data_IF_171876994373
#
_entry.id   IF_171876994373
#
_cell.length_a   1.000
_cell.length_b   1.000
_cell.length_c   1.000
_cell.angle_alpha   90.00
_cell.angle_beta   90.00
_cell.angle_gamma   90.00
#
_symmetry.space_group_name_H-M   'P 1'
#
loop_
_entity.id
_entity.type
_entity.pdbx_description
1 polymer ?
#
# COMPACT_ATOMS: atom_id res chain seq x y z
N UNK A 1 -3.21 15.72 14.60
CA UNK A 1 -3.91 14.21 14.54
C UNK A 1 -3.35 13.20 15.02
N UNK A 2 -3.83 12.25 15.05
CA UNK A 2 -2.68 10.88 15.97
C UNK A 2 -2.31 10.29 14.67
N UNK A 3 -0.95 9.80 14.51
CA UNK A 3 -0.92 8.81 13.05
C UNK A 3 -0.44 7.56 13.87
N UNK A 4 -0.60 6.96 12.76
CA UNK A 4 -1.22 5.48 12.97
C UNK A 4 0.66 4.79 12.69
N UNK A 5 0.57 4.33 13.78
CA UNK A 5 2.18 3.84 14.34
C UNK A 5 2.45 1.98 13.39
N UNK A 6 3.23 2.38 12.53
CA UNK A 6 3.48 1.31 11.25
C UNK A 6 4.89 0.70 12.12
N UNK A 7 4.80 -0.79 12.51
CA UNK A 7 6.05 -1.32 12.95
C UNK A 7 6.57 -2.05 11.29
N UNK A 8 7.51 -2.51 10.87
CA UNK A 8 7.97 -2.96 9.57
C UNK A 8 9.09 -3.96 10.04
N UNK A 9 9.26 -5.27 9.68
CA UNK A 9 10.00 -6.23 9.51
C UNK A 9 9.73 -6.70 8.20
N UNK A 10 10.90 -6.67 6.88
CA UNK A 10 11.14 -7.07 5.82
C UNK A 10 12.48 -7.19 5.80
N UNK A 11 12.48 -8.39 5.42
CA UNK A 11 14.08 -9.37 5.15
C UNK A 11 14.55 -8.64 4.18
N UNK A 12 14.07 -8.13 2.66
CA UNK A 12 15.25 -7.74 1.80
C UNK A 12 15.32 -6.07 2.12
N UNK A 13 16.72 -6.14 2.04
CA UNK A 13 17.04 -4.22 2.39
C UNK A 13 16.75 -3.69 1.24
N UNK A 14 16.84 -3.94 0.32
CA UNK A 14 16.31 -2.86 -1.36
C UNK A 14 15.24 -2.43 -0.99
N UNK A 15 14.06 -3.70 -1.07
CA UNK A 15 12.76 -3.45 -0.79
C UNK A 15 12.39 -2.51 0.10
N UNK A 16 12.93 -2.83 1.25
CA UNK A 16 12.45 -1.97 2.72
C UNK A 16 12.66 -0.83 2.87
N UNK A 17 13.77 -0.60 1.81
CA UNK A 17 14.64 1.19 1.63
C UNK A 17 13.41 1.55 1.06
N UNK A 18 12.82 1.55 -0.54
CA UNK A 18 12.41 1.91 -1.65
C UNK A 18 10.87 2.05 -1.03
N UNK A 19 10.51 1.21 0.37
CA UNK A 19 9.25 0.83 0.41
C UNK A 19 8.87 2.26 1.55
N UNK A 20 9.72 2.25 2.59
CA UNK A 20 10.03 3.10 3.38
C UNK A 20 10.12 4.89 3.10
N UNK A 21 11.23 4.92 2.07
CA UNK A 21 11.49 6.11 1.51
C UNK A 21 9.79 6.25 0.67
N UNK A 22 9.31 5.54 0.31
CA UNK A 22 7.76 6.08 0.05
C UNK A 22 6.97 6.48 0.87
N UNK A 23 6.82 5.76 1.62
CA UNK A 23 5.89 5.94 2.62
C UNK A 23 5.92 7.35 3.52
N UNK A 24 7.20 7.70 3.66
CA UNK A 24 7.75 8.61 4.16
C UNK A 24 7.72 9.92 3.34
N UNK A 25 7.94 10.09 2.10
CA UNK A 25 7.62 11.34 0.90
C UNK A 25 6.23 11.51 1.25
N UNK A 26 5.14 10.22 1.04
CA UNK A 26 3.81 10.78 1.23
C UNK A 26 2.25 10.65 2.05
N UNK A 27 3.28 9.68 2.97
CA UNK A 27 2.29 9.54 4.06
C UNK A 27 2.87 10.27 5.52
N UNK A 28 4.02 10.84 5.97
CA UNK A 28 4.40 11.23 6.64
C UNK A 28 3.42 11.90 7.76
N UNK A 29 2.52 12.69 7.33
CA UNK A 29 1.47 13.37 7.84
C UNK A 29 0.61 12.21 8.54
N UNK A 30 0.49 11.14 8.25
CA UNK A 30 -0.91 10.09 8.75
C UNK A 30 -0.09 8.86 8.86
N UNK A 31 1.36 8.51 8.94
CA UNK A 31 1.77 7.42 9.29
C UNK A 31 3.13 7.59 10.17
N UNK A 32 3.45 6.74 11.26
CA UNK A 32 4.79 7.05 11.82
C UNK A 32 5.45 5.54 11.40
N UNK A 33 6.14 5.89 10.83
CA UNK A 33 7.15 4.22 10.83
C UNK A 33 8.33 3.76 11.79
N UNK A 34 8.32 2.19 12.45
CA UNK A 34 9.25 2.07 12.74
C UNK A 34 10.09 0.74 12.28
N UNK A 35 11.30 0.84 12.09
CA UNK A 35 11.58 -0.33 11.47
C UNK A 35 12.42 -1.55 12.57
N UNK A 36 11.89 -2.54 12.20
CA UNK A 36 12.76 -3.67 12.99
C UNK A 36 13.88 -4.46 12.10
N UNK A 37 14.69 -4.58 13.19
CA UNK A 37 15.68 -5.86 12.69
C UNK A 37 15.24 -7.51 12.53
N UNK A 38 14.74 -7.85 13.52
CA UNK A 38 14.06 -9.10 13.55
C UNK A 38 12.95 -8.74 14.08
N UNK A 39 11.92 -9.93 13.99
CA UNK A 39 10.73 -10.33 14.63
C UNK A 39 10.48 -10.36 16.04
N UNK A 40 11.36 -10.75 16.92
CA UNK A 40 11.20 -10.39 18.17
C UNK A 40 11.18 -9.17 18.58
N UNK A 41 11.93 -8.28 17.80
CA UNK A 41 12.02 -6.67 18.19
C UNK A 41 10.17 -6.36 17.68
N UNK A 42 10.06 -6.85 16.75
CA UNK A 42 8.73 -6.15 16.28
C UNK A 42 7.43 -6.97 17.26
N UNK A 43 7.75 -7.94 17.75
CA UNK A 43 6.60 -8.30 18.69
C UNK A 43 6.67 -8.01 19.97
N UNK A 44 7.71 -7.52 21.24
CA UNK A 44 8.14 -6.34 22.06
C UNK A 44 7.18 -5.21 21.49
N UNK A 45 7.61 -4.83 20.40
CA UNK A 45 6.81 -3.47 19.99
C UNK A 45 5.30 -3.18 20.05
N UNK A 46 5.01 -4.67 19.28
CA UNK A 46 3.52 -4.95 19.36
C UNK A 46 2.41 -4.87 21.01
N UNK A 47 3.90 -4.60 21.73
CA UNK A 47 3.03 -4.55 23.21
C UNK A 47 2.93 -2.84 23.67
N UNK A 48 2.47 -1.86 22.84
CA UNK A 48 1.99 -0.73 22.89
C UNK A 48 2.63 0.48 22.40
N UNK A 49 3.78 -0.10 21.62
CA UNK A 49 4.64 1.02 20.64
C UNK A 49 4.08 1.23 19.37
N UNK A 50 3.35 0.09 18.52
CA UNK A 50 2.77 0.11 16.94
C UNK A 50 1.18 -0.08 17.21
N UNK A 51 0.97 0.78 15.87
CA UNK A 51 -1.05 0.40 15.87
C UNK A 51 -1.22 -1.00 14.75
N UNK A 52 -0.10 -1.27 14.22
CA UNK A 52 -0.08 -2.09 12.89
C UNK A 52 1.10 -2.68 12.97
N UNK A 53 1.11 -3.96 12.38
CA UNK A 53 2.89 -4.66 12.05
C UNK A 53 2.74 -5.31 10.25
N UNK A 54 3.62 -5.03 9.93
CA UNK A 54 4.14 -5.51 8.37
C UNK A 54 5.33 -5.99 8.45
N UNK A 55 4.99 -7.17 7.99
CA UNK A 55 6.25 -8.45 7.87
C UNK A 55 6.35 -9.21 6.64
N UNK A 56 7.37 -9.81 6.35
CA UNK A 56 7.13 -11.32 5.06
C UNK A 56 6.79 -12.24 6.03
N UNK A 57 7.29 -12.73 6.88
CA UNK A 57 7.59 -13.77 8.35
C UNK A 57 6.43 -13.47 9.21
N UNK A 58 5.38 -14.50 9.87
CA UNK A 58 4.54 -14.68 11.05
C UNK A 58 5.04 -16.17 11.72
N UNK A 59 5.83 -16.86 11.65
CA UNK A 59 5.35 -17.98 12.15
C UNK A 59 5.46 -17.67 13.83
N UNK A 60 5.74 -16.53 14.12
CA UNK A 60 6.19 -15.99 15.15
C UNK A 60 4.88 -15.17 16.10
N UNK A 61 4.14 -14.54 15.03
CA UNK A 61 2.97 -13.82 15.59
C UNK A 61 2.32 -14.68 16.30
N UNK A 62 1.82 -14.13 17.55
CA UNK A 62 0.91 -14.97 18.38
C UNK A 62 -0.02 -13.46 19.13
N UNK A 63 0.16 -12.07 18.43
CA UNK A 63 -0.81 -10.96 18.80
C UNK A 63 -2.46 -11.30 18.14
N UNK A 64 -3.41 -10.89 19.05
CA UNK A 64 -4.52 -10.96 18.79
C UNK A 64 -4.80 -9.27 18.68
N UNK A 65 -4.06 -8.33 19.61
CA UNK A 65 -4.52 -7.23 20.00
C UNK A 65 -4.12 -5.71 18.83
N UNK A 66 -3.07 -6.82 17.90
CA UNK A 66 -2.41 -5.75 16.97
C UNK A 66 -3.13 -6.48 15.48
N UNK A 67 -3.13 -5.84 14.41
CA UNK A 67 -2.99 -6.99 13.00
C UNK A 67 -1.94 -6.69 12.61
N UNK A 68 -1.75 -8.38 12.12
CA UNK A 68 -0.73 -8.65 10.87
C UNK A 68 -0.98 -8.43 9.91
N UNK A 69 -0.22 -7.46 8.95
CA UNK A 69 -0.18 -7.40 7.31
C UNK A 69 0.92 -8.19 7.30
N UNK A 70 0.63 -9.25 6.25
CA UNK A 70 1.90 -10.04 5.90
C UNK A 70 2.13 -9.18 4.48
N UNK A 71 3.05 -9.47 4.03
CA UNK A 71 3.68 -9.27 2.70
C UNK A 71 4.33 -10.90 1.79
N UNK A 72 3.22 -10.96 0.97
CA UNK A 72 3.42 -12.73 0.33
C UNK A 72 3.79 -12.29 -1.38
N UNK A 73 4.35 -13.04 -1.99
CA UNK A 73 4.40 -13.50 -3.44
C UNK A 73 3.26 -13.06 -3.82
N UNK A 74 2.23 -14.69 -3.69
CA UNK A 74 1.18 -14.72 -3.86
C UNK A 74 0.43 -14.96 -2.67
N UNK A 75 -1.04 -14.20 -2.67
CA UNK A 75 -2.18 -15.21 -1.66
C UNK A 75 -2.09 -16.33 -1.30
N UNK A 76 -1.79 -17.08 -0.30
CA UNK A 76 -2.25 -18.38 0.21
C UNK A 76 -3.81 -19.20 0.12
N UNK A 77 -3.77 -20.29 0.05
CA UNK A 77 -4.96 -21.06 0.00
C UNK A 77 -5.52 -21.02 1.10
N UNK A 78 -4.87 -20.87 2.04
CA UNK A 78 -5.30 -21.30 3.25
C UNK A 78 -5.05 -20.05 4.65
N UNK A 79 -5.49 -19.41 4.39
CA UNK A 79 -5.50 -17.92 5.41
C UNK A 79 -5.61 -18.64 7.01
N UNK A 80 -4.70 -17.57 7.90
CA UNK A 80 -4.54 -17.76 9.39
C UNK A 80 -5.34 -16.55 9.88
N UNK A 81 -6.50 -17.05 11.06
CA UNK A 81 -6.89 -16.27 11.85
C UNK A 81 -6.13 -14.88 12.47
N UNK A 82 -6.86 -13.64 12.23
CA UNK A 82 -5.91 -12.73 12.45
C UNK A 82 -4.87 -12.03 11.74
N UNK A 83 -4.38 -12.78 10.41
CA UNK A 83 -3.49 -11.96 9.69
C UNK A 83 -3.85 -11.73 8.28
N UNK A 84 -3.60 -10.82 7.68
CA UNK A 84 -3.81 -10.01 6.35
C UNK A 84 -2.98 -10.19 5.40
N UNK A 85 -3.55 -10.92 4.44
CA UNK A 85 -2.19 -11.18 3.50
C UNK A 85 -2.59 -10.16 2.25
N UNK A 86 -1.32 -9.37 1.80
CA UNK A 86 -1.34 -8.78 0.92
C UNK A 86 -0.63 -8.82 -0.11
N UNK A 87 -0.61 -8.74 -1.55
CA UNK A 87 0.73 -9.39 -2.58
C UNK A 87 1.95 -7.82 -2.62
N UNK A 88 3.15 -8.24 -2.48
CA UNK A 88 4.46 -7.59 -2.38
C UNK A 88 4.60 -6.44 -3.73
N UNK A 89 3.93 -7.74 -4.73
CA UNK A 89 4.41 -6.82 -5.76
C UNK A 89 3.37 -6.49 -6.74
N UNK A 90 2.46 -4.92 -6.03
CA UNK A 90 1.22 -4.34 -6.67
C UNK A 90 1.59 -2.75 -6.43
N UNK A 91 0.69 -2.08 -6.80
CA UNK A 91 0.97 -0.90 -6.37
C UNK A 91 0.81 -0.24 -5.03
N UNK A 92 1.80 0.48 -4.57
CA UNK A 92 1.73 0.95 -3.58
C UNK A 92 0.95 1.31 -2.17
N UNK A 93 -0.49 2.05 -3.15
CA UNK A 93 -1.57 2.50 -2.41
C UNK A 93 -2.86 1.31 -1.98
N UNK A 94 -2.31 0.19 -2.64
CA UNK A 94 -2.78 -0.58 -2.73
C UNK A 94 -2.58 -1.69 -1.34
N UNK A 95 -1.27 -1.36 -0.64
CA UNK A 95 -0.74 -2.03 0.21
C UNK A 95 -1.27 -1.02 1.20
N UNK A 96 -1.11 0.37 1.32
CA UNK A 96 -1.32 1.20 2.13
C UNK A 96 -2.88 0.99 2.44
N UNK A 97 -3.91 0.98 1.38
CA UNK A 97 -5.50 0.84 2.07
C UNK A 97 -5.51 -0.36 2.69
N UNK A 98 -4.86 -1.12 2.13
CA UNK A 98 -5.03 -2.62 3.26
C UNK A 98 -4.57 -2.67 4.29
N UNK A 99 -3.42 -2.18 4.76
CA UNK A 99 -2.56 -1.47 6.07
C UNK A 99 -3.64 -0.19 6.97
N UNK A 100 -4.61 0.35 6.56
CA UNK A 100 -5.57 1.40 6.85
C UNK A 100 -6.66 0.66 7.29
N UNK A 101 -7.56 -0.23 6.43
CA UNK A 101 -8.54 -0.92 6.58
C UNK A 101 -7.98 -1.34 8.19
N UNK A 102 -6.66 -1.86 8.60
CA UNK A 102 -6.81 -2.74 9.77
C UNK A 102 -7.17 -2.09 10.77
N UNK A 103 -6.17 -0.81 10.49
CA UNK A 103 -6.37 0.31 11.63
C UNK A 103 -7.61 0.67 12.06
N UNK A 104 -8.45 0.28 12.66
CA UNK A 104 -9.20 0.95 13.01
C UNK A 104 -10.23 2.58 12.62
N UNK A 105 -11.37 2.69 12.70
CA UNK A 105 -12.21 3.52 11.77
C UNK A 105 -12.00 5.06 12.50
N UNK A 106 -11.06 5.46 13.19
CA UNK A 106 -10.38 6.97 13.49
C UNK A 106 -9.71 6.99 12.13
N UNK A 107 -9.01 6.11 11.44
CA UNK A 107 -8.05 6.53 10.57
C UNK A 107 -8.61 6.27 9.59
N UNK A 108 -9.41 5.75 9.24
CA UNK A 108 -10.77 5.64 7.45
C UNK A 108 -10.67 7.05 7.45
N UNK A 109 -10.75 7.96 8.05
CA UNK A 109 -11.32 9.71 7.28
C UNK A 109 -10.12 10.07 7.48
N UNK A 110 -8.43 9.72 7.42
CA UNK A 110 -7.71 10.25 6.83
C UNK A 110 -7.05 10.00 5.30
N UNK A 111 -7.81 9.04 4.21
CA UNK A 111 -7.76 8.93 3.33
C UNK A 111 -8.70 10.07 2.04
N UNK A 112 -9.64 10.36 3.10
CA UNK A 112 -10.31 11.53 2.30
C UNK A 112 -9.87 13.09 1.71
N UNK A 113 -8.53 13.10 2.25
CA UNK A 113 -8.09 15.05 1.69
C UNK A 113 -7.09 14.83 0.62
N UNK A 114 -6.65 13.72 -0.03
CA UNK A 114 -5.51 13.44 -0.97
C UNK A 114 -6.21 12.17 -1.80
N UNK A 115 -7.41 11.89 -1.58
CA UNK A 115 -8.01 10.91 -3.00
C UNK A 115 -8.76 11.65 -3.65
N UNK A 116 -8.35 11.81 -5.00
CA UNK A 116 -9.35 12.55 -6.23
C UNK A 116 -10.36 11.16 -6.31
N UNK A 117 -11.55 11.84 -5.20
CA UNK A 117 -12.44 10.90 -5.52
C UNK A 117 -13.42 10.64 -6.90
N UNK A 118 -12.87 9.74 -7.84
CA UNK A 118 -13.24 9.61 -8.53
C UNK A 118 -12.37 8.79 -9.50
N UNK A 119 -13.02 7.18 -10.17
CA UNK A 119 -12.00 6.64 -10.72
C UNK A 119 -11.61 7.47 -12.06
N UNK A 120 -10.08 7.90 -11.43
CA UNK A 120 -9.59 8.25 -12.40
C UNK A 120 -8.49 7.69 -13.16
N UNK A 121 -8.96 6.93 -14.27
CA UNK A 121 -7.83 6.15 -15.05
C UNK A 121 -6.76 6.84 -16.01
N UNK A 122 -5.58 6.95 -16.05
CA UNK A 122 -4.24 7.37 -16.38
C UNK A 122 -3.86 6.58 -17.51
N UNK A 123 -4.04 6.73 -19.06
CA UNK A 123 -3.63 5.87 -19.56
C UNK A 123 -2.87 6.54 -20.73
N UNK A 124 -1.27 5.67 -20.56
CA UNK A 124 -0.54 5.99 -21.19
C UNK A 124 -0.24 5.74 -22.74
N UNK A 125 -0.34 6.28 -23.54
CA UNK A 125 0.01 6.22 -24.80
C UNK A 125 1.99 6.31 -25.22
N UNK A 126 2.31 5.23 -25.59
CA UNK A 126 3.58 5.24 -25.83
C UNK A 126 3.76 4.31 -27.20
N UNK A 127 4.82 4.90 -28.14
CA UNK A 127 5.24 4.19 -29.48
C UNK A 127 6.76 3.96 -28.93
N UNK A 128 7.50 2.86 -29.73
CA UNK A 128 8.49 2.22 -29.51
C UNK A 128 9.27 2.72 -30.85
N UNK A 129 8.81 3.18 -31.85
CA UNK A 129 9.12 3.78 -33.39
C UNK A 129 8.55 5.56 -33.19
N UNK A 130 9.19 6.17 -33.86
CA UNK A 130 8.46 7.33 -34.49
C UNK A 130 7.05 7.30 -35.39
N UNK A 131 5.82 7.45 -34.40
CA UNK A 131 4.70 7.18 -35.45
C UNK A 131 3.65 8.18 -35.59
N UNK A 132 3.81 8.85 -36.77
CA UNK A 132 2.93 9.79 -37.06
C UNK A 132 1.34 9.54 -36.89
N UNK A 133 0.89 8.25 -36.71
CA UNK A 133 -0.28 7.98 -36.38
C UNK A 133 -0.23 7.86 -34.09
N UNK A 134 0.19 8.40 -33.93
CA UNK A 134 0.05 8.15 -32.37
C UNK A 134 -0.84 9.06 -31.54
N UNK A 135 -0.64 10.29 -32.59
CA UNK A 135 -1.56 11.21 -31.69
C UNK A 135 -2.84 11.64 -32.37
N UNK A 136 -3.31 10.99 -33.68
CA UNK A 136 -4.65 10.62 -34.00
C UNK A 136 -5.31 9.55 -33.27
N UNK A 137 -4.54 8.28 -32.89
CA UNK A 137 -4.97 7.69 -32.26
C UNK A 137 -5.30 8.00 -31.18
N UNK A 138 -4.39 8.48 -30.15
CA UNK A 138 -4.59 9.12 -28.84
C UNK A 138 -5.86 9.64 -28.78
N UNK A 139 -5.76 11.05 -29.48
CA UNK A 139 -6.95 11.66 -29.59
C UNK A 139 -8.58 11.01 -29.89
N UNK A 140 -8.47 9.78 -31.23
CA UNK A 140 -9.58 9.17 -31.01
C UNK A 140 -9.72 8.23 -29.98
N UNK A 141 -9.32 7.61 -28.94
CA UNK A 141 -9.45 6.60 -28.08
C UNK A 141 -10.11 7.85 -26.61
N UNK A 142 -9.50 9.01 -26.83
CA UNK A 142 -9.74 9.98 -25.73
C UNK A 142 -11.35 10.51 -26.20
N UNK A 143 -11.49 10.68 -26.98
CA UNK A 143 -13.06 10.70 -27.60
C UNK A 143 -13.81 9.92 -27.34
N UNK A 144 -13.50 8.67 -27.98
CA UNK A 144 -14.03 7.55 -27.86
C UNK A 144 -14.23 7.10 -26.14
N UNK A 145 -13.46 7.37 -24.97
CA UNK A 145 -14.08 7.11 -23.60
C UNK A 145 -14.38 8.57 -22.85
N UNK A 146 -14.54 9.69 -23.77
CA UNK A 146 -15.14 11.04 -23.09
C UNK A 146 -16.68 10.67 -23.02
N UNK A 147 -17.22 9.74 -24.23
CA UNK A 147 -18.84 9.48 -24.55
C UNK A 147 -18.91 9.29 -23.12
N UNK A 148 -18.24 7.85 -22.55
CA UNK A 148 -18.87 7.21 -21.39
C UNK A 148 -18.25 7.85 -19.76
N UNK A 149 -17.16 8.62 -19.65
CA UNK A 149 -16.23 9.20 -19.35
C UNK A 149 -16.15 10.82 -18.95
N UNK A 150 -15.79 11.06 -18.10
CA UNK A 150 -15.49 12.82 -18.56
C UNK A 150 -14.07 12.82 -18.80
N UNK A 151 -13.22 13.20 -19.50
CA UNK A 151 -11.88 13.17 -19.91
C UNK A 151 -11.40 14.57 -20.21
N UNK A 152 -9.95 14.63 -19.24
CA UNK A 152 -9.73 15.76 -18.92
C UNK A 152 -8.23 16.02 -20.27
#
# INVERSE_FOLDING_TARGET
MKKVKLGIYLEEDEYRQRFTCYFMNHYKDQIEIYIYTDMEQLLQAAGGTIDVALAEETDCWNREDIPLVQLVDETPLQTEEGVFYVEKYQEINKIVDEILKHVGSEVKNLHNEGSINGSTRVIGIYSLADNQYQLPFAMTLGSIMGEEAKVL
#
